data_IF_855182206275
#
_entry.id   IF_855182206275
#
_cell.length_a   1.000
_cell.length_b   1.000
_cell.length_c   1.000
_cell.angle_alpha   90.00
_cell.angle_beta   90.00
_cell.angle_gamma   90.00
#
_symmetry.space_group_name_H-M   'P 1'
#
loop_
_entity.id
_entity.type
_entity.pdbx_description
1 polymer ?
#
# COMPACT_ATOMS: atom_id res chain seq x y z
N UNK A 1 -27.81 56.54 3.41
CA UNK A 1 -29.19 56.76 4.22
C UNK A 1 -28.84 56.04 6.16
N UNK A 2 -29.34 56.88 7.19
CA UNK A 2 -28.86 56.36 8.51
C UNK A 2 -30.34 55.82 9.32
N UNK A 3 -30.40 55.11 9.93
CA UNK A 3 -31.53 54.83 10.83
C UNK A 3 -30.82 54.33 12.35
N UNK A 4 -31.40 54.77 13.00
CA UNK A 4 -31.24 54.24 14.31
C UNK A 4 -32.65 53.56 14.95
N UNK A 5 -32.83 52.41 14.89
CA UNK A 5 -33.69 51.26 15.11
C UNK A 5 -33.75 49.76 14.83
N UNK A 6 -32.56 49.26 15.57
CA UNK A 6 -33.25 47.81 16.74
C UNK A 6 -33.82 46.91 15.21
N UNK A 7 -33.63 46.77 13.83
CA UNK A 7 -33.76 45.95 13.28
C UNK A 7 -33.56 46.15 11.90
N UNK A 8 -32.17 44.39 11.69
CA UNK A 8 -31.01 44.81 10.62
C UNK A 8 -32.04 44.54 9.61
N UNK A 9 -32.62 45.79 8.80
CA UNK A 9 -33.20 45.48 7.33
C UNK A 9 -31.89 45.31 6.45
N UNK A 10 -30.89 45.18 6.73
CA UNK A 10 -29.74 44.89 5.68
C UNK A 10 -29.54 43.43 5.69
N UNK A 11 -30.38 42.65 6.53
CA UNK A 11 -30.13 41.25 6.21
C UNK A 11 -31.72 40.44 5.85
N UNK A 12 -31.70 39.56 4.69
CA UNK A 12 -32.93 39.08 4.69
C UNK A 12 -32.81 37.74 4.54
N UNK A 13 -31.59 37.59 5.26
CA UNK A 13 -31.13 36.07 6.14
C UNK A 13 -31.10 34.91 4.45
N UNK A 14 -30.97 35.55 3.28
CA UNK A 14 -30.76 34.71 2.11
C UNK A 14 -29.51 35.53 1.31
N UNK A 15 -29.86 36.95 1.00
CA UNK A 15 -28.83 37.66 0.10
C UNK A 15 -28.70 39.17 0.95
N UNK A 16 -27.25 39.25 1.02
CA UNK A 16 -27.16 40.78 1.63
C UNK A 16 -27.21 41.47 0.69
N UNK A 17 -26.07 42.80 0.91
CA UNK A 17 -25.51 43.82 0.05
C UNK A 17 -24.78 44.00 -0.44
N UNK A 18 -24.78 44.92 -1.81
CA UNK A 18 -23.19 44.98 -2.18
C UNK A 18 -22.48 46.49 -1.67
N UNK A 19 -21.39 46.32 -1.05
CA UNK A 19 -20.57 47.10 0.08
C UNK A 19 -19.22 47.47 -1.01
N UNK A 20 -19.19 49.16 -1.50
CA UNK A 20 -18.47 49.02 -2.84
C UNK A 20 -16.91 49.39 -1.57
N UNK A 21 -17.00 49.09 -0.25
CA UNK A 21 -15.81 49.33 0.55
C UNK A 21 -15.43 48.19 1.51
N UNK A 22 -16.32 46.93 0.92
CA UNK A 22 -15.63 45.85 1.21
C UNK A 22 -14.70 45.27 0.29
N UNK A 23 -13.79 44.39 1.30
CA UNK A 23 -12.76 43.52 1.15
C UNK A 23 -12.31 42.66 1.74
N UNK A 24 -13.42 41.85 1.81
CA UNK A 24 -13.09 40.06 2.06
C UNK A 24 -12.83 39.40 0.99
N UNK A 25 -13.16 38.14 0.92
CA UNK A 25 -12.72 37.24 0.06
C UNK A 25 -14.20 36.76 -0.21
N UNK A 26 -14.31 35.98 -1.72
CA UNK A 26 -15.43 34.95 -1.72
C UNK A 26 -14.92 33.64 -2.40
N UNK A 27 -14.21 33.35 -0.83
CA UNK A 27 -13.64 31.85 -1.65
C UNK A 27 -13.77 30.28 -1.43
N UNK A 28 -15.60 30.40 -1.64
CA UNK A 28 -16.40 29.64 -2.42
C UNK A 28 -16.60 29.56 -2.90
N UNK A 29 -16.75 30.79 -4.14
CA UNK A 29 -17.21 31.36 -5.34
C UNK A 29 -18.72 31.26 -5.68
N UNK A 30 -19.46 31.85 -4.53
CA UNK A 30 -20.72 31.41 -4.55
C UNK A 30 -21.97 33.02 -4.78
N UNK A 31 -20.86 33.76 -4.86
CA UNK A 31 -21.02 35.09 -5.46
C UNK A 31 -21.70 36.65 -3.61
N UNK A 32 -20.99 35.55 -2.38
CA UNK A 32 -21.35 35.92 -1.45
C UNK A 32 -19.58 36.12 -0.61
N UNK A 33 -19.46 37.63 -0.13
CA UNK A 33 -18.58 37.39 0.60
C UNK A 33 -18.21 36.99 2.00
N UNK A 34 -17.41 35.64 2.26
CA UNK A 34 -17.21 34.86 3.75
C UNK A 34 -16.66 36.10 4.74
N UNK A 35 -16.79 36.96 4.61
CA UNK A 35 -16.36 38.12 5.88
C UNK A 35 -17.83 39.06 6.37
N UNK A 36 -18.43 38.62 7.59
CA UNK A 36 -19.82 40.07 7.71
C UNK A 36 -19.09 41.14 7.23
N UNK A 37 -19.26 41.62 6.55
CA UNK A 37 -19.29 43.50 6.70
C UNK A 37 -20.03 44.16 8.04
N UNK A 38 -18.98 44.87 8.81
CA UNK A 38 -19.71 45.61 9.90
C UNK A 38 -20.31 46.86 9.52
N UNK A 39 -21.75 47.14 9.92
CA UNK A 39 -21.95 48.44 8.92
C UNK A 39 -21.49 49.71 10.55
N UNK A 40 -20.95 50.93 9.71
CA UNK A 40 -20.64 51.99 10.48
C UNK A 40 -21.88 52.56 10.74
N UNK A 41 -21.23 53.17 11.88
CA UNK A 41 -22.56 54.59 12.58
C UNK A 41 -23.77 53.45 12.78
N UNK A 42 -23.65 52.11 13.02
CA UNK A 42 -24.92 51.04 14.06
C UNK A 42 -24.21 50.71 15.02
N UNK A 43 -24.27 50.56 15.73
CA UNK A 43 -23.65 49.82 17.49
C UNK A 43 -24.05 48.52 17.22
N UNK A 44 -23.06 47.28 16.55
CA UNK A 44 -23.06 45.99 16.73
C UNK A 44 -24.17 45.28 15.32
N UNK A 45 -24.52 46.28 14.23
CA UNK A 45 -25.32 45.52 13.24
C UNK A 45 -24.44 45.46 11.81
N UNK A 46 -24.61 44.43 11.38
CA UNK A 46 -23.99 43.09 10.44
C UNK A 46 -24.47 42.81 9.40
N UNK A 47 -23.77 42.83 8.18
CA UNK A 47 -24.13 42.00 6.79
C UNK A 47 -23.65 41.32 7.04
N UNK A 48 -24.39 39.81 7.21
CA UNK A 48 -23.67 38.60 7.19
C UNK A 48 -23.70 37.68 5.92
N UNK A 49 -24.01 38.15 5.03
CA UNK A 49 -24.34 38.03 3.54
C UNK A 49 -23.65 39.03 2.71
N UNK A 50 -22.58 39.71 2.39
CA UNK A 50 -22.28 40.96 1.66
C UNK A 50 -21.82 40.54 0.24
N UNK A 51 -22.96 40.69 -0.93
CA UNK A 51 -22.01 40.10 -2.15
C UNK A 51 -21.27 40.70 -2.37
N UNK A 52 -20.15 40.19 -2.77
CA UNK A 52 -19.30 40.00 -3.53
C UNK A 52 -18.46 39.12 -4.35
N UNK A 53 -17.97 39.78 -5.14
CA UNK A 53 -16.64 38.11 -5.90
C UNK A 53 -15.64 39.49 -6.39
N UNK A 54 -14.36 38.48 -5.43
CA UNK A 54 -13.22 39.19 -5.38
C UNK A 54 -12.50 38.90 -6.83
N UNK A 55 -13.26 38.07 -8.12
CA UNK A 55 -13.19 37.99 -10.02
C UNK A 55 -12.44 36.92 -9.88
N UNK A 56 -12.66 36.52 -11.34
CA UNK A 56 -12.38 35.34 -11.73
C UNK A 56 -10.80 35.26 -11.96
N UNK A 57 -10.25 35.77 -11.09
CA UNK A 57 -8.85 35.77 -11.21
C UNK A 57 -8.05 34.84 -9.82
N UNK A 58 -8.66 34.18 -8.45
CA UNK A 58 -8.70 34.45 -7.47
C UNK A 58 -9.47 33.05 -7.42
N UNK A 59 -8.83 31.75 -8.07
CA UNK A 59 -9.65 30.39 -8.00
C UNK A 59 -9.28 30.00 -6.53
N UNK A 60 -9.61 29.37 -5.54
CA UNK A 60 -9.53 29.29 -4.24
C UNK A 60 -9.95 27.71 -4.75
N UNK A 61 -10.75 27.02 -4.99
CA UNK A 61 -11.04 25.48 -4.90
C UNK A 61 -10.46 24.81 -5.44
N UNK A 62 -10.32 24.10 -4.68
CA UNK A 62 -8.99 22.79 -4.35
C UNK A 62 -9.61 21.35 -6.14
N UNK A 63 -8.72 20.76 -6.13
CA UNK A 63 -8.84 19.79 -7.35
C UNK A 63 -9.23 18.73 -6.77
N UNK A 64 -10.28 17.63 -7.09
CA UNK A 64 -11.14 16.71 -7.04
C UNK A 64 -10.37 15.85 -7.38
N UNK A 65 -10.16 15.01 -6.31
CA UNK A 65 -9.56 13.64 -6.20
C UNK A 65 -10.45 12.41 -6.35
N UNK A 66 -10.93 11.60 -7.17
CA UNK A 66 -12.08 10.49 -7.10
C UNK A 66 -11.00 9.40 -7.42
N UNK A 67 -10.35 8.40 -6.43
CA UNK A 67 -9.71 7.12 -6.37
C UNK A 67 -10.79 5.97 -7.30
N UNK A 68 -10.81 5.69 -8.50
CA UNK A 68 -11.23 4.38 -8.50
C UNK A 68 -11.35 3.47 -8.52
N UNK A 69 -9.96 3.08 -8.53
CA UNK A 69 -9.47 1.60 -8.31
C UNK A 69 -8.22 1.87 -7.18
N UNK A 70 -8.11 0.67 -6.64
CA UNK A 70 -6.57 0.56 -5.75
C UNK A 70 -6.74 -1.07 -5.57
N UNK A 71 -5.49 -1.55 -5.28
CA UNK A 71 -5.33 -2.75 -4.85
C UNK A 71 -5.57 -2.60 -3.56
N UNK A 72 -5.94 -3.31 -2.53
CA UNK A 72 -6.04 -2.81 -1.19
C UNK A 72 -5.18 -3.91 -0.66
N UNK A 73 -4.19 -4.74 -1.29
CA UNK A 73 -3.18 -5.42 -0.94
C UNK A 73 -1.97 -6.28 -1.81
N UNK A 74 -0.79 -6.04 -1.50
CA UNK A 74 0.12 -6.78 -2.69
C UNK A 74 1.14 -8.15 -1.60
N UNK A 75 1.42 -8.96 -2.07
CA UNK A 75 2.28 -9.97 -1.58
C UNK A 75 3.52 -9.63 -1.48
N UNK A 76 4.14 -9.66 -0.34
CA UNK A 76 5.18 -9.84 0.27
C UNK A 76 6.80 -10.28 -0.93
N UNK A 77 7.50 -9.65 -1.36
CA UNK A 77 8.14 -9.64 -2.13
C UNK A 77 8.34 -10.06 -3.29
N UNK A 78 6.96 -9.86 -3.50
CA UNK A 78 7.02 -10.19 -5.71
C UNK A 78 5.52 -9.38 -6.26
N UNK A 79 4.76 -8.81 -5.41
CA UNK A 79 3.11 -8.20 -5.28
C UNK A 79 3.94 -7.01 -5.79
N UNK A 80 2.53 -5.86 -6.31
CA UNK A 80 2.72 -4.52 -6.42
C UNK A 80 1.54 -3.90 -6.26
N UNK A 81 1.38 -2.93 -5.96
CA UNK A 81 -0.16 -2.09 -5.76
C UNK A 81 -0.20 -1.08 -6.96
N UNK A 82 -1.46 -1.39 -7.93
CA UNK A 82 -2.15 -0.38 -8.76
C UNK A 82 -2.84 0.46 -8.14
N UNK A 83 -3.08 1.44 -8.48
CA UNK A 83 -3.94 2.60 -8.00
C UNK A 83 -4.24 3.55 -9.54
N UNK A 84 -5.48 4.19 -9.13
CA UNK A 84 -6.18 4.76 -10.53
C UNK A 84 -7.00 5.59 -9.97
N UNK A 85 -6.72 7.22 -10.48
CA UNK A 85 -7.73 7.90 -9.71
C UNK A 85 -8.23 8.93 -11.24
N UNK A 86 -9.50 9.68 -11.39
CA UNK A 86 -10.13 10.31 -12.28
C UNK A 86 -9.72 12.14 -11.07
N UNK A 87 -9.01 13.17 -11.73
CA UNK A 87 -8.24 14.27 -11.56
C UNK A 87 -9.53 15.40 -11.68
N UNK A 88 -10.00 15.96 -11.44
CA UNK A 88 -10.24 17.38 -12.13
C UNK A 88 -10.43 18.44 -11.37
N UNK A 89 -10.59 19.68 -11.88
CA UNK A 89 -10.80 21.14 -11.29
C UNK A 89 -11.25 21.76 -12.25
N UNK A 90 -12.11 22.70 -11.77
CA UNK A 90 -12.41 24.34 -12.49
C UNK A 90 -11.66 24.90 -13.37
N UNK A 91 -10.39 24.94 -12.73
CA UNK A 91 -9.19 25.21 -13.81
C UNK A 91 -8.10 24.67 -14.23
N UNK A 92 -6.80 24.98 -14.65
CA UNK A 92 -6.23 23.67 -15.06
C UNK A 92 -5.06 23.16 -14.04
N UNK A 93 -5.29 22.11 -14.13
CA UNK A 93 -4.38 21.36 -13.00
C UNK A 93 -2.86 22.19 -13.32
N UNK A 94 -1.84 22.04 -12.32
CA UNK A 94 -0.76 21.64 -12.48
C UNK A 94 -0.11 20.71 -11.89
N UNK A 95 1.15 20.16 -12.99
CA UNK A 95 2.03 18.99 -13.40
C UNK A 95 3.45 19.37 -13.18
N UNK A 96 3.59 18.23 -11.84
CA UNK A 96 2.96 16.55 -11.94
C UNK A 96 2.31 16.64 -10.78
N UNK A 97 1.26 15.71 -10.95
CA UNK A 97 0.17 14.73 -10.00
C UNK A 97 1.33 14.04 -9.45
N UNK A 98 1.68 13.94 -7.55
CA UNK A 98 1.99 13.30 -7.31
C UNK A 98 1.60 12.24 -6.23
N UNK A 99 2.25 11.26 -5.84
CA UNK A 99 1.93 9.89 -5.22
C UNK A 99 2.75 9.92 -4.15
N UNK A 100 2.57 9.40 -3.14
CA UNK A 100 3.79 9.29 -1.71
C UNK A 100 2.92 8.33 -0.85
N UNK A 101 3.90 7.32 -0.73
CA UNK A 101 3.51 5.83 0.02
C UNK A 101 3.95 6.35 1.82
N UNK A 102 3.72 5.70 2.02
CA UNK A 102 4.41 5.64 3.86
C UNK A 102 3.70 4.35 4.38
N UNK A 103 4.61 4.51 5.74
CA UNK A 103 4.95 3.36 6.30
C UNK A 103 3.59 3.57 7.06
N UNK A 104 3.30 2.08 8.05
CA UNK A 104 2.46 2.36 8.87
C UNK A 104 2.18 3.48 9.78
N UNK A 105 3.59 3.57 10.12
CA UNK A 105 4.24 4.70 11.74
C UNK A 105 4.07 6.37 11.19
N UNK A 106 4.02 6.26 9.76
CA UNK A 106 3.71 7.67 9.26
C UNK A 106 5.07 8.09 8.33
N UNK A 107 6.19 7.37 8.77
CA UNK A 107 7.62 7.71 7.50
C UNK A 107 7.28 7.65 6.46
N UNK A 108 7.80 8.44 5.55
CA UNK A 108 7.81 8.89 4.14
C UNK A 108 8.61 7.68 3.42
N UNK A 109 7.91 6.52 2.58
CA UNK A 109 8.96 5.54 2.02
C UNK A 109 9.67 6.42 0.84
N UNK A 110 8.60 6.68 0.18
CA UNK A 110 8.70 7.64 -1.15
C UNK A 110 7.92 8.69 -2.03
N UNK A 111 8.55 9.30 -2.74
CA UNK A 111 7.09 10.03 -3.68
C UNK A 111 7.14 10.21 -5.37
N UNK A 112 6.16 9.70 -5.55
CA UNK A 112 6.49 9.69 -6.93
C UNK A 112 5.74 10.83 -8.38
N UNK A 113 5.88 10.66 -9.52
CA UNK A 113 4.79 11.41 -10.46
C UNK A 113 3.40 10.32 -10.65
N UNK A 114 2.57 11.02 -11.12
CA UNK A 114 1.18 9.74 -11.65
C UNK A 114 1.71 9.97 -13.05
N UNK A 115 1.20 8.80 -13.61
CA UNK A 115 0.90 8.45 -14.71
C UNK A 115 -0.43 9.19 -15.71
N UNK A 116 -0.68 10.41 -16.71
CA UNK A 116 -1.59 10.55 -17.22
C UNK A 116 -2.01 9.33 -18.28
N UNK A 117 -3.25 9.13 -18.01
CA UNK A 117 -3.53 7.81 -19.03
C UNK A 117 -4.16 8.62 -20.35
N UNK A 118 -2.87 8.65 -21.80
CA UNK A 118 -3.30 9.30 -22.69
C UNK A 118 -4.05 8.52 -23.55
N UNK A 119 -4.96 7.64 -23.40
CA UNK A 119 -5.52 6.57 -23.99
C UNK A 119 -6.67 6.97 -24.06
N UNK A 120 -7.41 7.30 -23.41
CA UNK A 120 -9.07 7.68 -22.83
C UNK A 120 -9.58 9.49 -22.36
N UNK A 121 -8.58 9.42 -23.08
CA UNK A 121 -8.68 11.92 -23.56
C UNK A 121 -9.59 12.32 -21.90
N UNK A 122 -9.00 11.50 -20.91
CA UNK A 122 -9.79 11.70 -19.48
C UNK A 122 -8.58 11.68 -19.16
N UNK A 123 -8.53 13.02 -17.89
CA UNK A 123 -7.98 13.34 -16.45
C UNK A 123 -7.74 11.83 -16.02
N UNK A 124 -7.62 11.12 -16.05
CA UNK A 124 -7.02 9.59 -15.34
C UNK A 124 -5.80 9.42 -15.28
N UNK A 125 -5.25 9.15 -13.80
CA UNK A 125 -4.19 9.20 -13.35
C UNK A 125 -4.12 7.84 -13.23
N UNK A 126 -2.72 7.15 -13.32
CA UNK A 126 -2.47 5.75 -12.96
C UNK A 126 -1.09 5.90 -12.19
N UNK A 127 -0.55 4.38 -11.50
CA UNK A 127 0.41 4.45 -10.54
C UNK A 127 0.45 2.90 -10.22
N UNK A 128 2.21 2.42 -10.68
CA UNK A 128 2.29 1.38 -10.51
C UNK A 128 3.35 1.12 -9.48
N UNK A 129 3.46 0.54 -8.43
CA UNK A 129 4.40 0.45 -7.39
C UNK A 129 4.64 -1.09 -6.76
N UNK A 130 6.23 -1.23 -6.68
CA UNK A 130 6.32 -2.85 -6.33
C UNK A 130 6.62 -2.73 -5.40
N UNK A 131 6.14 -3.87 -4.37
CA UNK A 131 6.78 -3.76 -2.80
C UNK A 131 7.76 -4.93 -2.26
N UNK A 132 8.55 -5.16 -3.35
CA UNK A 132 9.60 -6.24 -3.52
C UNK A 132 10.32 -5.90 -2.03
N UNK A 133 10.56 -4.59 -1.60
CA UNK A 133 11.25 -4.20 -0.20
C UNK A 133 11.23 -3.97 0.62
N UNK A 134 9.60 -4.03 0.64
CA UNK A 134 9.06 -3.61 2.12
C UNK A 134 8.68 -5.06 3.15
N UNK A 135 8.84 -4.50 4.28
CA UNK A 135 8.14 -5.73 5.63
C UNK A 135 6.81 -5.86 5.10
N UNK A 136 6.61 -6.63 5.15
CA UNK A 136 4.92 -7.64 5.39
C UNK A 136 4.12 -6.30 6.51
N UNK A 137 3.65 -5.73 6.45
CA UNK A 137 2.84 -5.20 7.39
C UNK A 137 1.19 -4.47 6.77
N UNK A 138 0.43 -4.58 8.03
CA UNK A 138 -0.84 -4.16 7.51
C UNK A 138 -0.65 -2.31 7.56
N UNK A 139 -1.78 -1.90 6.93
CA UNK A 139 -2.01 -0.03 6.97
C UNK A 139 -0.79 0.59 6.67
N UNK A 140 -0.20 0.01 5.04
CA UNK A 140 0.74 0.72 4.83
C UNK A 140 -0.45 2.17 4.27
N UNK A 141 -0.25 3.46 3.40
CA UNK A 141 -1.37 4.53 2.59
C UNK A 141 -0.16 4.84 1.96
N UNK A 142 -0.80 5.28 0.93
CA UNK A 142 -0.94 6.40 0.12
C UNK A 142 -1.28 7.71 -0.27
N UNK A 143 -1.14 8.54 -0.69
CA UNK A 143 -1.40 10.03 -0.18
C UNK A 143 -1.14 10.38 -1.90
N UNK A 144 -1.96 10.83 -3.02
CA UNK A 144 -2.33 11.60 -3.80
C UNK A 144 -2.23 13.23 -3.34
N UNK A 145 -1.37 14.01 -4.70
CA UNK A 145 -1.45 15.44 -4.49
C UNK A 145 -1.52 15.89 -5.56
N UNK A 146 -2.73 17.19 -5.93
CA UNK A 146 -2.88 17.50 -6.95
C UNK A 146 -2.97 19.08 -7.04
N UNK A 147 -2.43 19.59 -7.24
CA UNK A 147 -2.52 21.63 -7.62
C UNK A 147 -2.85 21.98 -8.84
N UNK A 148 -3.56 23.13 -8.56
CA UNK A 148 -3.90 23.44 -9.71
C UNK A 148 -3.07 24.60 -10.04
N UNK A 149 -3.77 25.74 -11.17
CA UNK A 149 -2.49 26.87 -11.43
C UNK A 149 -2.49 27.82 -10.66
N UNK A 150 -3.31 28.44 -9.58
CA UNK A 150 -3.64 28.83 -8.77
C UNK A 150 -2.91 28.25 -7.36
N UNK A 151 -2.78 27.21 -7.31
CA UNK A 151 -1.87 26.76 -6.06
C UNK A 151 -2.73 26.00 -5.05
N UNK A 152 -4.29 25.68 -5.18
CA UNK A 152 -4.77 24.94 -4.00
C UNK A 152 -4.18 23.55 -4.30
N UNK A 153 -4.61 22.90 -3.16
CA UNK A 153 -4.14 22.04 -2.96
C UNK A 153 -5.32 20.48 -2.79
N UNK A 154 -5.49 19.34 -3.78
CA UNK A 154 -6.47 18.64 -3.49
C UNK A 154 -5.53 17.18 -2.96
N UNK A 155 -5.81 17.06 -1.85
CA UNK A 155 -5.32 15.42 -1.29
C UNK A 155 -6.39 14.48 -1.25
N UNK A 156 -6.02 13.21 -1.32
CA UNK A 156 -6.59 11.92 -1.57
C UNK A 156 -5.82 10.75 -1.07
N UNK A 157 -6.33 9.44 -0.01
CA UNK A 157 -5.30 8.51 0.64
C UNK A 157 -6.57 7.43 0.43
N UNK A 158 -5.29 6.42 0.23
CA UNK A 158 -6.23 4.95 0.41
C UNK A 158 -5.11 3.90 1.24
N UNK A 159 -5.54 2.90 2.21
CA UNK A 159 -5.02 2.20 3.15
C UNK A 159 -4.96 0.84 2.19
N UNK A 160 -3.73 -0.22 2.51
CA UNK A 160 -3.32 -1.11 1.98
C UNK A 160 -2.47 -2.44 2.29
N UNK A 161 -2.57 -3.58 2.08
CA UNK A 161 -1.64 -4.66 3.43
C UNK A 161 -0.30 -5.02 2.53
N UNK A 162 0.74 -5.21 2.90
CA UNK A 162 1.48 -6.36 2.25
C UNK A 162 1.56 -7.38 3.13
N UNK A 163 0.77 -8.51 2.55
CA UNK A 163 0.90 -9.95 3.11
C UNK A 163 1.87 -10.67 2.76
N UNK A 164 1.94 -11.73 3.66
CA UNK A 164 2.88 -13.05 3.35
C UNK A 164 2.16 -13.69 2.34
N UNK A 165 2.53 -14.40 1.36
CA UNK A 165 1.74 -15.28 0.82
C UNK A 165 1.94 -16.51 1.45
N UNK A 166 0.44 -17.10 1.68
CA UNK A 166 0.27 -18.48 2.76
C UNK A 166 0.03 -19.41 1.50
N UNK A 167 0.53 -20.57 1.79
CA UNK A 167 -0.41 -21.64 0.72
C UNK A 167 -1.62 -21.77 1.35
N UNK A 168 -2.77 -22.39 0.76
CA UNK A 168 -3.62 -22.21 1.37
C UNK A 168 -3.61 -24.09 2.08
N UNK A 169 -4.20 -24.48 3.14
CA UNK A 169 -3.94 -25.39 3.59
C UNK A 169 -4.98 -26.62 3.24
N UNK A 170 -4.37 -27.31 2.33
CA UNK A 170 -4.90 -28.70 1.51
C UNK A 170 -4.02 -29.70 1.98
N UNK A 171 -4.92 -30.79 0.94
CA UNK A 171 -4.10 -32.04 1.21
C UNK A 171 -2.68 -32.51 1.13
N UNK A 172 -2.38 -31.59 0.46
CA UNK A 172 -1.19 -32.30 0.04
C UNK A 172 0.27 -32.57 0.78
N UNK A 173 1.11 -33.28 0.31
CA UNK A 173 2.46 -33.54 1.13
C UNK A 173 3.48 -34.18 0.41
N UNK A 174 4.64 -33.92 1.57
CA UNK A 174 6.26 -34.02 0.75
C UNK A 174 6.86 -35.29 1.61
N UNK A 175 6.97 -36.30 1.21
CA UNK A 175 7.77 -37.39 1.88
C UNK A 175 9.24 -37.00 1.43
N UNK A 176 9.81 -36.88 2.71
CA UNK A 176 11.48 -37.06 2.54
C UNK A 176 11.93 -37.90 3.30
N UNK A 177 13.09 -38.46 2.44
CA UNK A 177 13.78 -39.39 2.60
C UNK A 177 15.28 -38.93 2.73
N UNK A 178 16.20 -39.43 3.95
CA UNK A 178 17.43 -38.92 4.05
C UNK A 178 18.24 -39.97 4.58
N UNK A 179 19.04 -40.07 3.51
CA UNK A 179 20.46 -41.04 3.43
C UNK A 179 21.56 -40.58 3.36
N UNK A 180 22.77 -41.60 3.58
CA UNK A 180 23.80 -41.00 3.63
C UNK A 180 24.24 -41.83 2.13
N UNK A 181 25.45 -40.35 1.60
CA UNK A 181 25.56 -40.72 -0.24
C UNK A 181 26.20 -41.82 -0.13
N UNK A 182 27.53 -42.10 0.74
CA UNK A 182 28.37 -43.64 0.70
C UNK A 182 28.00 -44.75 0.79
N UNK A 183 27.45 -44.55 2.18
CA UNK A 183 26.54 -46.17 2.71
C UNK A 183 25.05 -46.50 2.10
N UNK A 184 24.23 -45.59 1.74
CA UNK A 184 22.75 -45.51 1.58
C UNK A 184 21.72 -45.97 2.54
N UNK A 185 22.22 -45.76 3.43
CA UNK A 185 21.84 -46.04 5.13
C UNK A 185 21.18 -44.60 5.54
N UNK A 186 19.68 -45.14 5.84
CA UNK A 186 19.02 -44.01 6.74
C UNK A 186 19.49 -43.07 7.69
N UNK A 187 19.56 -41.74 7.34
CA UNK A 187 19.71 -41.14 8.20
C UNK A 187 18.90 -40.45 9.24
N UNK A 188 19.04 -41.12 10.41
CA UNK A 188 17.19 -40.29 11.78
C UNK A 188 18.23 -39.09 11.99
N UNK A 189 17.23 -38.59 12.77
CA UNK A 189 17.30 -37.30 13.60
C UNK A 189 18.28 -36.43 12.31
N UNK A 190 18.01 -36.29 11.20
CA UNK A 190 17.96 -35.37 10.16
C UNK A 190 17.19 -33.74 10.18
N UNK A 191 17.59 -32.90 10.84
CA UNK A 191 16.53 -31.47 10.58
C UNK A 191 15.68 -31.20 9.41
N UNK A 192 14.63 -31.89 9.26
CA UNK A 192 14.01 -30.52 7.95
C UNK A 192 13.49 -29.25 8.10
N UNK A 193 13.64 -28.59 7.28
CA UNK A 193 12.73 -27.48 7.21
C UNK A 193 12.11 -27.09 5.89
N UNK A 194 11.27 -26.73 5.93
CA UNK A 194 10.27 -26.56 4.55
C UNK A 194 9.91 -24.99 4.52
N UNK A 195 9.70 -24.78 3.96
CA UNK A 195 9.53 -23.20 3.24
C UNK A 195 8.97 -22.60 2.04
N UNK A 196 7.95 -21.89 1.83
CA UNK A 196 7.12 -21.00 1.23
C UNK A 196 8.52 -20.79 0.04
N UNK A 197 8.35 -21.29 -1.11
CA UNK A 197 9.93 -20.15 -2.13
C UNK A 197 9.40 -18.98 -2.29
N UNK A 198 8.27 -18.27 -2.41
CA UNK A 198 7.66 -16.93 -2.54
C UNK A 198 8.12 -16.14 -1.01
N UNK A 199 6.89 -16.58 -0.54
CA UNK A 199 7.03 -15.63 1.29
C UNK A 199 8.44 -16.18 1.76
N UNK A 200 9.56 -17.35 2.26
CA UNK A 200 10.21 -17.81 2.90
C UNK A 200 9.34 -18.46 3.83
N UNK A 201 8.16 -18.13 4.14
CA UNK A 201 7.46 -19.10 5.11
C UNK A 201 8.10 -20.24 5.41
N UNK A 202 8.50 -20.70 6.58
CA UNK A 202 8.43 -21.76 7.17
C UNK A 202 7.25 -22.56 7.29
N UNK A 203 6.71 -23.52 6.95
CA UNK A 203 5.28 -23.84 6.76
C UNK A 203 5.48 -25.26 7.20
N UNK A 204 6.81 -26.06 7.29
CA UNK A 204 6.75 -27.55 8.26
C UNK A 204 8.13 -27.13 8.50
N UNK A 205 8.76 -28.45 10.02
CA UNK A 205 10.11 -28.62 10.51
C UNK A 205 9.92 -29.66 11.32
N UNK A 206 10.95 -30.25 11.40
CA UNK A 206 11.04 -31.60 12.11
C UNK A 206 12.43 -32.44 12.21
N UNK A 207 12.23 -33.60 12.63
CA UNK A 207 13.48 -34.18 12.45
C UNK A 207 12.84 -35.73 11.93
N UNK A 208 13.79 -36.17 11.19
CA UNK A 208 13.52 -37.72 10.85
C UNK A 208 13.46 -38.97 11.13
N UNK A 209 12.79 -40.00 11.67
CA UNK A 209 12.55 -40.46 12.26
C UNK A 209 14.04 -41.99 11.85
N UNK A 210 13.64 -43.02 12.85
CA UNK A 210 15.05 -44.31 12.67
C UNK A 210 15.19 -44.35 10.90
N UNK A 211 14.22 -44.54 10.35
CA UNK A 211 14.37 -44.87 8.73
C UNK A 211 14.65 -43.99 8.15
N UNK A 212 15.25 -42.77 8.78
CA UNK A 212 15.41 -41.66 7.76
C UNK A 212 14.35 -40.90 7.06
N UNK A 213 12.87 -41.19 7.48
CA UNK A 213 12.01 -40.62 7.12
C UNK A 213 11.31 -39.44 7.36
N UNK A 214 10.82 -38.41 6.94
CA UNK A 214 10.05 -37.50 7.48
C UNK A 214 8.71 -36.99 6.41
N UNK A 215 7.80 -37.15 6.98
CA UNK A 215 6.33 -36.75 5.96
C UNK A 215 6.05 -34.92 6.39
N UNK A 216 5.41 -34.22 5.28
CA UNK A 216 5.45 -32.64 5.28
C UNK A 216 3.41 -33.05 5.18
N UNK A 217 2.74 -32.40 5.97
CA UNK A 217 1.45 -33.20 5.58
C UNK A 217 1.06 -31.34 5.73
N UNK A 218 -0.25 -30.82 4.91
CA UNK A 218 -1.09 -29.72 4.76
C UNK A 218 -0.52 -29.15 4.09
N UNK A 219 -0.03 -29.30 2.80
CA UNK A 219 0.62 -28.69 1.82
C UNK A 219 -0.91 -28.04 0.73
N UNK A 220 -0.15 -26.61 0.41
CA UNK A 220 -1.21 -26.02 -0.66
C UNK A 220 -0.43 -26.22 -1.85
N UNK A 221 -1.16 -25.75 -3.05
CA UNK A 221 -0.75 -25.89 -4.16
C UNK A 221 0.80 -24.54 -3.86
N UNK A 222 1.93 -25.10 -4.68
CA UNK A 222 2.67 -23.96 -4.68
C UNK A 222 3.72 -24.46 -4.75
N UNK A 223 5.49 -23.30 -4.76
CA UNK A 223 6.85 -23.96 -4.91
C UNK A 223 7.20 -23.92 -3.34
N UNK A 224 8.15 -25.26 -3.00
CA UNK A 224 8.89 -25.75 -1.82
C UNK A 224 10.09 -25.61 -2.27
N UNK A 225 10.65 -25.16 -1.15
CA UNK A 225 11.86 -25.19 -0.77
C UNK A 225 12.12 -26.26 0.60
N UNK A 226 12.99 -27.25 0.45
CA UNK A 226 13.36 -28.36 1.52
C UNK A 226 14.51 -28.11 1.79
N UNK A 227 14.90 -28.31 2.97
CA UNK A 227 16.49 -28.19 3.75
C UNK A 227 16.33 -29.15 4.33
N UNK A 228 17.59 -29.88 4.54
CA UNK A 228 18.15 -30.93 5.14
C UNK A 228 19.75 -30.07 6.03
N UNK A 229 19.17 -30.33 7.26
CA UNK A 229 20.75 -30.59 7.33
C UNK A 229 20.59 -30.87 8.90
N UNK A 230 22.38 -31.93 9.53
CA UNK A 230 22.96 -33.21 10.30
C UNK A 230 24.11 -32.86 10.69
N UNK A 231 24.22 -32.23 11.91
CA UNK A 231 25.86 -32.41 12.50
C UNK A 231 26.50 -33.58 12.20
N UNK A 232 27.48 -33.26 11.32
CA UNK A 232 28.41 -34.56 10.96
C UNK A 232 28.41 -34.43 9.46
N UNK A 233 27.44 -33.74 8.77
CA UNK A 233 26.91 -33.68 7.33
C UNK A 233 26.87 -32.12 6.53
N UNK A 234 26.91 -32.19 5.08
CA UNK A 234 26.54 -31.56 4.42
C UNK A 234 25.57 -31.03 4.23
N UNK A 235 24.96 -29.67 4.47
CA UNK A 235 23.20 -29.09 4.46
C UNK A 235 23.08 -30.06 2.68
N UNK A 236 22.01 -29.99 2.88
CA UNK A 236 21.23 -30.21 1.05
C UNK A 236 20.06 -29.36 1.24
N UNK A 237 19.66 -28.93 -0.31
CA UNK A 237 18.33 -28.14 -0.27
C UNK A 237 17.91 -28.41 -1.68
N UNK A 238 16.71 -29.06 -1.74
CA UNK A 238 15.94 -28.71 -2.97
C UNK A 238 14.74 -27.99 -2.99
N UNK A 239 14.04 -28.10 -4.12
CA UNK A 239 12.95 -27.13 -4.81
C UNK A 239 11.56 -28.22 -4.55
N UNK A 240 10.40 -28.29 -4.97
CA UNK A 240 9.52 -28.85 -5.23
C UNK A 240 7.83 -28.15 -6.17
N UNK A 241 7.22 -28.56 -6.68
CA UNK A 241 6.21 -27.70 -6.80
C UNK A 241 5.04 -29.00 -6.64
N UNK A 242 3.90 -28.30 -5.81
CA UNK A 242 2.95 -29.14 -5.49
C UNK A 242 1.78 -28.74 -6.52
N UNK A 243 1.08 -29.30 -7.28
CA UNK A 243 0.09 -28.98 -8.12
C UNK A 243 -0.86 -28.99 -8.47
N UNK A 244 -1.52 -29.95 -7.68
CA UNK A 244 -2.99 -29.64 -7.70
C UNK A 244 -3.49 -30.68 -6.06
N UNK A 245 -4.56 -30.16 -5.39
CA UNK A 245 -5.13 -29.98 -4.49
C UNK A 245 -4.86 -31.82 -3.63
N UNK A 246 -4.10 -32.43 -2.80
CA UNK A 246 -3.85 -33.63 -2.64
C UNK A 246 -2.88 -34.31 -3.34
N UNK A 247 -1.63 -33.73 -4.19
CA UNK A 247 -0.63 -33.77 -4.81
C UNK A 247 0.24 -34.32 -3.77
N UNK A 248 1.32 -35.57 -4.41
CA UNK A 248 2.08 -36.14 -3.23
C UNK A 248 3.44 -35.94 -3.97
N UNK A 249 4.64 -35.55 -3.29
CA UNK A 249 5.82 -35.53 -3.88
C UNK A 249 7.19 -36.02 -3.15
N UNK A 250 7.60 -36.33 -3.73
CA UNK A 250 8.35 -37.20 -2.62
C UNK A 250 10.31 -37.14 -3.21
N UNK A 251 11.44 -36.49 -2.22
CA UNK A 251 12.04 -36.23 -1.69
C UNK A 251 12.87 -37.11 -1.45
N UNK A 252 13.93 -37.36 -2.20
CA UNK A 252 15.35 -38.22 -1.08
C UNK A 252 16.50 -37.48 -1.38
N UNK A 253 17.25 -37.36 -0.58
CA UNK A 253 18.38 -36.59 0.10
C UNK A 253 19.59 -37.17 0.66
N UNK A 254 20.38 -36.89 -0.47
CA UNK A 254 21.99 -38.11 0.00
C UNK A 254 23.25 -36.97 0.37
N UNK A 255 23.05 -37.07 1.48
CA UNK A 255 24.31 -35.88 2.91
C UNK A 255 24.89 -36.76 2.77
N UNK A 256 26.46 -35.39 1.97
CA UNK A 256 27.52 -35.96 2.48
C UNK A 256 28.51 -35.70 3.43
N UNK A 257 28.84 -36.70 3.98
CA UNK A 257 29.41 -36.41 5.47
C UNK A 257 30.59 -35.14 5.19
N UNK A 258 31.19 -34.41 6.12
CA UNK A 258 31.94 -33.18 6.22
C UNK A 258 33.27 -34.40 6.84
N UNK A 259 34.38 -34.40 6.01
CA UNK A 259 35.30 -34.53 6.71
C UNK A 259 36.35 -34.01 7.69
N UNK A 260 36.62 -34.46 8.63
CA UNK A 260 37.30 -34.00 9.62
C UNK A 260 38.70 -34.56 10.06
N UNK A 261 39.53 -33.81 8.30
CA UNK A 261 41.41 -33.69 8.76
C UNK A 261 41.63 -33.96 9.93
N UNK A 262 41.13 -34.80 10.69
CA UNK A 262 42.53 -35.26 11.63
C UNK A 262 44.30 -35.83 11.15
N UNK A 263 44.61 -35.23 10.77
CA UNK A 263 45.98 -35.01 10.27
C UNK A 263 46.75 -35.49 11.78
N UNK A 264 47.33 -36.59 12.25
CA UNK A 264 48.17 -36.81 13.41
C UNK A 264 49.48 -36.25 12.83
N UNK A 265 50.06 -35.64 13.54
CA UNK A 265 51.37 -35.59 13.48
C UNK A 265 51.75 -36.60 14.43
N UNK A 266 52.56 -37.27 13.34
CA UNK A 266 53.43 -37.97 13.81
C UNK A 266 55.00 -38.10 13.60
#
# INVERSE_FOLDING_TARGET
AENNGASNFWDNGTIGNYWDDYAGLDANDDGIGDTPYMIPGTVGDQDNYPVWDDGPTADDVEPLIVINYYDNYAYFGTGAIFIEAFITDNIQLDFPITIEFYYPNGTLINAYDMILNISDSSNTFFYYWPVDSLPALDDYYFIINAYDSSNNLGVASEFFDIVVETPTLDTGWIEVNVKDNSTYSPISSAYVQVVYTSSGLVVDMGYTNGAGFYNVTGMGIGWYEVTISRSGYATQMKQTYINWVGDDDYLTFYLNELITDYWILS
#
